data_IF_477333552910
#
_entry.id   IF_477333552910
#
_cell.length_a   1.000
_cell.length_b   1.000
_cell.length_c   1.000
_cell.angle_alpha   90.00
_cell.angle_beta   90.00
_cell.angle_gamma   90.00
#
_symmetry.space_group_name_H-M   'P 1'
#
loop_
_entity.id
_entity.type
_entity.pdbx_description
1 polymer ?
#
# COMPACT_ATOMS: atom_id res chain seq x y z
N UNK A 1 1.26 -20.41 -18.83
CA UNK A 1 1.23 -19.03 -19.25
C UNK A 1 2.58 -18.48 -18.93
N UNK A 2 3.59 -17.62 -19.19
CA UNK A 2 4.80 -17.14 -18.77
C UNK A 2 4.09 -15.58 -18.23
N UNK A 3 4.42 -15.03 -17.43
CA UNK A 3 4.15 -13.97 -16.59
C UNK A 3 5.37 -13.02 -16.33
N UNK A 4 5.69 -12.00 -16.39
CA UNK A 4 6.79 -11.22 -16.34
C UNK A 4 6.43 -10.26 -15.12
N UNK A 5 7.03 -10.09 -14.37
CA UNK A 5 6.64 -9.39 -13.05
C UNK A 5 7.64 -8.13 -12.98
N UNK A 6 7.54 -6.82 -13.49
CA UNK A 6 8.70 -5.94 -13.58
C UNK A 6 8.38 -4.82 -12.42
N UNK A 7 9.65 -4.54 -11.09
CA UNK A 7 9.22 -3.84 -9.85
C UNK A 7 10.72 -3.70 -9.76
N UNK A 8 10.64 -2.47 -8.51
CA UNK A 8 11.75 -2.25 -7.31
C UNK A 8 11.54 -3.03 -6.09
N UNK A 9 11.88 -4.46 -6.18
CA UNK A 9 12.40 -5.31 -5.42
C UNK A 9 12.67 -5.05 -4.43
N UNK A 10 13.57 -3.98 -3.61
CA UNK A 10 14.08 -3.65 -2.31
C UNK A 10 12.92 -2.65 -1.99
N UNK A 11 12.00 -1.95 -2.61
CA UNK A 11 11.00 -1.23 -1.86
C UNK A 11 9.47 -1.60 -1.68
N UNK A 12 8.62 -1.11 -0.74
CA UNK A 12 7.72 -0.80 0.20
C UNK A 12 6.70 -1.73 -0.96
N UNK A 13 7.14 -2.29 -2.01
CA UNK A 13 5.86 -2.85 -2.47
C UNK A 13 6.47 -4.74 -3.42
N UNK A 14 7.84 -5.37 -2.82
CA UNK A 14 7.87 -6.15 -2.94
C UNK A 14 7.51 -7.60 -2.17
N UNK A 15 6.96 -7.22 -1.16
CA UNK A 15 6.07 -8.05 -0.27
C UNK A 15 5.01 -8.54 -0.57
N UNK A 16 3.76 -6.81 -1.49
CA UNK A 16 2.82 -7.31 -2.06
C UNK A 16 2.78 -8.12 -3.12
N UNK A 17 4.00 -7.86 -3.86
CA UNK A 17 4.11 -8.51 -5.10
C UNK A 17 4.65 -9.81 -5.37
N UNK A 18 5.10 -10.34 -4.03
CA UNK A 18 5.37 -11.72 -3.70
C UNK A 18 4.36 -12.42 -3.62
N UNK A 19 3.48 -11.80 -2.45
CA UNK A 19 2.16 -12.69 -2.05
C UNK A 19 1.62 -12.58 -3.08
N UNK A 20 1.46 -12.14 -4.17
CA UNK A 20 0.72 -12.33 -5.45
C UNK A 20 1.00 -13.49 -6.70
N UNK A 21 2.78 -12.93 -6.85
CA UNK A 21 3.40 -13.99 -7.41
C UNK A 21 3.60 -15.56 -7.13
N UNK A 22 3.60 -15.43 -5.67
CA UNK A 22 3.54 -17.23 -4.86
C UNK A 22 2.22 -17.22 -5.36
N UNK A 23 1.26 -16.59 -5.32
CA UNK A 23 -0.46 -17.10 -5.67
C UNK A 23 -0.50 -17.55 -6.72
N UNK A 24 0.00 -16.75 -8.37
CA UNK A 24 0.31 -17.34 -9.66
C UNK A 24 1.20 -18.73 -9.96
N UNK A 25 2.63 -18.43 -8.90
CA UNK A 25 3.05 -19.99 -8.89
C UNK A 25 2.29 -21.44 -9.14
N UNK A 26 1.10 -21.10 -7.44
CA UNK A 26 0.65 -22.13 -6.91
C UNK A 26 -0.51 -22.63 -8.19
N UNK A 27 -0.48 -21.53 -8.79
CA UNK A 27 -1.32 -21.66 -9.83
C UNK A 27 -1.29 -22.59 -11.28
N UNK A 28 0.12 -22.82 -11.69
CA UNK A 28 0.97 -23.84 -12.23
C UNK A 28 1.41 -22.12 -13.46
N UNK A 29 1.61 -21.32 -13.05
CA UNK A 29 2.35 -20.13 -14.36
C UNK A 29 3.60 -20.48 -14.14
N UNK A 30 4.26 -19.60 -14.94
CA UNK A 30 5.50 -19.45 -14.86
C UNK A 30 5.81 -17.96 -14.80
N UNK A 31 6.85 -17.61 -13.48
CA UNK A 31 6.64 -16.24 -13.38
C UNK A 31 8.52 -15.87 -13.10
N UNK A 32 8.50 -15.00 -13.89
CA UNK A 32 9.59 -14.51 -13.48
C UNK A 32 10.10 -13.15 -13.30
N UNK A 33 10.41 -12.89 -12.28
CA UNK A 33 10.87 -11.73 -11.59
C UNK A 33 11.84 -10.84 -12.23
N UNK A 34 11.64 -9.51 -12.33
CA UNK A 34 12.70 -8.68 -12.82
C UNK A 34 12.69 -7.51 -12.60
N UNK A 35 13.99 -7.59 -11.60
CA UNK A 35 14.45 -6.05 -10.59
C UNK A 35 14.81 -4.84 -11.84
N UNK A 36 14.18 -4.01 -11.44
CA UNK A 36 14.38 -3.19 -11.98
C UNK A 36 15.22 -1.64 -11.44
N UNK A 37 15.43 -2.33 -9.81
CA UNK A 37 16.33 -1.80 -8.85
C UNK A 37 15.84 0.02 -8.92
N UNK A 38 16.49 0.86 -8.50
CA UNK A 38 16.47 2.13 -7.90
C UNK A 38 16.78 3.70 -8.97
N UNK A 39 17.89 3.02 -10.38
CA UNK A 39 17.87 3.58 -11.56
C UNK A 39 17.24 4.06 -12.40
N UNK A 40 16.10 5.14 -12.38
CA UNK A 40 15.03 5.94 -13.39
C UNK A 40 15.92 6.29 -14.64
N UNK A 41 17.32 5.91 -15.13
CA UNK A 41 18.02 6.43 -16.38
C UNK A 41 18.32 4.94 -16.66
N UNK A 42 18.26 3.86 -16.56
CA UNK A 42 18.76 2.90 -16.77
C UNK A 42 17.76 2.38 -17.85
N UNK A 43 17.96 1.82 -19.09
CA UNK A 43 17.28 1.09 -20.00
C UNK A 43 16.12 -0.34 -19.53
N UNK A 44 15.19 -0.44 -19.63
CA UNK A 44 14.27 -1.69 -19.49
C UNK A 44 15.39 -3.07 -19.46
N UNK A 45 15.57 -3.82 -18.96
CA UNK A 45 16.14 -5.40 -18.89
C UNK A 45 15.67 -5.85 -20.33
N UNK A 46 16.57 -6.41 -21.12
CA UNK A 46 16.12 -7.29 -22.34
C UNK A 46 15.89 -8.61 -21.52
N UNK A 47 14.68 -8.85 -21.72
CA UNK A 47 14.12 -10.01 -21.25
C UNK A 47 13.70 -11.14 -22.42
N UNK A 48 13.78 -12.45 -21.98
CA UNK A 48 12.91 -13.18 -23.18
C UNK A 48 11.27 -12.76 -23.05
N UNK A 49 10.49 -13.28 -23.97
CA UNK A 49 8.86 -13.00 -23.73
C UNK A 49 8.46 -13.92 -23.23
N UNK A 50 6.99 -12.75 -22.88
CA UNK A 50 5.93 -13.55 -21.61
C UNK A 50 4.94 -13.06 -22.51
N UNK A 51 3.35 -13.74 -21.96
CA UNK A 51 1.98 -13.32 -22.44
C UNK A 51 1.71 -12.56 -22.21
N UNK A 52 2.36 -12.20 -20.41
CA UNK A 52 1.64 -11.14 -19.87
C UNK A 52 3.22 -10.60 -19.13
N UNK A 53 3.03 -9.39 -19.14
CA UNK A 53 3.82 -8.28 -18.07
C UNK A 53 3.16 -7.23 -17.23
N UNK A 54 3.55 -8.15 -16.14
CA UNK A 54 2.79 -7.17 -14.87
C UNK A 54 3.67 -5.80 -14.68
N UNK A 55 3.23 -4.87 -14.66
CA UNK A 55 4.01 -3.75 -14.44
C UNK A 55 3.90 -2.66 -13.32
N UNK A 56 5.16 -3.15 -12.21
CA UNK A 56 4.40 -2.23 -11.13
C UNK A 56 4.89 -1.16 -10.68
N UNK A 57 3.74 -0.27 -10.47
CA UNK A 57 4.19 1.33 -10.30
C UNK A 57 4.64 1.69 -9.42
N UNK A 58 5.77 1.11 -8.72
CA UNK A 58 6.76 1.46 -7.66
C UNK A 58 7.20 2.95 -7.77
N UNK A 59 7.86 3.27 -7.35
CA UNK A 59 8.49 4.67 -7.01
C UNK A 59 9.35 4.82 -8.22
N UNK A 60 10.20 4.35 -8.62
CA UNK A 60 11.50 4.15 -9.69
C UNK A 60 10.94 3.80 -10.96
N UNK A 61 10.42 2.36 -10.58
CA UNK A 61 9.88 1.50 -12.15
C UNK A 61 8.86 2.38 -12.88
N UNK A 62 7.51 3.30 -12.01
CA UNK A 62 6.87 3.96 -13.06
C UNK A 62 7.53 5.55 -13.96
N UNK A 63 8.69 5.98 -13.61
CA UNK A 63 9.08 7.25 -14.26
C UNK A 63 9.59 6.29 -15.53
N UNK A 64 10.40 4.59 -15.05
CA UNK A 64 11.30 4.72 -15.98
C UNK A 64 10.73 4.09 -16.90
N UNK A 65 9.40 3.68 -16.70
CA UNK A 65 8.34 3.29 -17.87
C UNK A 65 8.07 3.98 -19.12
N UNK A 66 7.35 5.32 -18.19
CA UNK A 66 7.02 6.71 -18.77
C UNK A 66 8.34 6.95 -19.75
N UNK A 67 9.61 6.90 -19.23
CA UNK A 67 10.53 7.35 -19.93
C UNK A 67 11.22 6.86 -21.35
N UNK A 68 11.36 5.01 -20.59
CA UNK A 68 12.07 4.18 -21.87
C UNK A 68 10.76 3.26 -22.69
N UNK A 69 9.99 3.53 -22.10
CA UNK A 69 8.53 2.90 -22.86
C UNK A 69 8.45 1.40 -21.96
N UNK A 70 7.54 0.62 -23.02
CA UNK A 70 7.00 -0.77 -22.17
C UNK A 70 7.87 -1.89 -22.81
N UNK A 71 7.69 -3.03 -22.37
CA UNK A 71 8.54 -4.36 -23.33
C UNK A 71 7.80 -4.57 -23.96
N UNK A 72 8.94 -5.18 -25.28
CA UNK A 72 8.64 -4.64 -26.99
C UNK A 72 7.12 -6.04 -26.81
N UNK A 73 7.09 -6.88 -26.13
CA UNK A 73 5.93 -8.52 -26.10
C UNK A 73 5.53 -8.80 -25.27
N UNK A 74 4.09 -9.13 -25.53
CA UNK A 74 3.14 -9.57 -24.14
C UNK A 74 2.08 -8.52 -24.31
N UNK A 75 1.21 -8.87 -23.16
CA UNK A 75 0.32 -8.36 -22.95
C UNK A 75 0.76 -6.99 -21.42
N UNK A 76 0.46 -6.06 -21.58
CA UNK A 76 0.59 -4.95 -20.38
C UNK A 76 0.07 -4.72 -19.79
N UNK A 77 -0.32 -4.95 -18.05
CA UNK A 77 -0.83 -4.72 -16.92
C UNK A 77 -0.09 -3.92 -15.87
N UNK A 78 -0.61 -2.66 -16.10
CA UNK A 78 0.13 -1.94 -14.78
C UNK A 78 -0.76 -1.67 -13.57
N UNK A 79 -0.25 -2.41 -12.53
CA UNK A 79 -0.60 -2.68 -11.22
C UNK A 79 -0.15 -1.00 -10.48
N UNK A 80 -1.09 -0.30 -10.06
CA UNK A 80 -1.12 1.04 -9.66
C UNK A 80 -1.19 1.04 -7.92
N UNK A 81 -0.67 1.65 -7.38
CA UNK A 81 -0.69 1.67 -6.02
C UNK A 81 -1.01 3.33 -6.00
N UNK A 82 -0.46 4.13 -5.71
CA UNK A 82 -1.01 5.77 -6.19
C UNK A 82 -2.26 6.04 -6.29
N UNK A 83 -3.09 7.02 -5.69
CA UNK A 83 -4.36 7.66 -6.10
C UNK A 83 -3.67 8.24 -7.62
N UNK A 84 -4.30 8.45 -8.43
CA UNK A 84 -4.54 9.08 -9.71
C UNK A 84 -4.89 10.59 -9.66
N UNK A 85 -4.13 12.00 -10.00
CA UNK A 85 -5.05 13.11 -10.02
C UNK A 85 -4.27 14.06 -10.68
N UNK A 86 -5.34 15.43 -11.19
CA UNK A 86 -4.99 16.36 -12.10
C UNK A 86 -5.16 17.39 -11.23
N UNK A 87 -5.04 17.07 -9.65
CA UNK A 87 -5.07 18.80 -9.21
C UNK A 87 -3.82 19.06 -8.81
N UNK A 88 -3.77 20.32 -8.97
CA UNK A 88 -2.15 20.98 -8.69
C UNK A 88 -2.17 21.17 -7.36
N UNK A 89 -2.93 20.81 -6.47
CA UNK A 89 -2.06 20.88 -5.06
C UNK A 89 -1.98 19.21 -4.11
N UNK A 90 -2.33 18.68 -5.47
CA UNK A 90 -1.59 16.98 -4.91
C UNK A 90 -0.36 17.06 -4.89
N UNK A 91 0.12 16.19 -3.88
CA UNK A 91 1.50 15.69 -4.15
C UNK A 91 1.54 14.41 -5.47
N UNK A 92 0.31 14.16 -5.44
CA UNK A 92 0.24 12.74 -6.39
C UNK A 92 0.31 13.18 -7.75
N UNK A 93 0.18 14.34 -8.33
CA UNK A 93 -0.24 14.96 -9.73
C UNK A 93 0.59 14.32 -10.75
N UNK A 94 2.16 14.48 -10.55
CA UNK A 94 3.11 13.60 -11.45
C UNK A 94 2.80 12.31 -11.71
N UNK A 95 2.43 11.48 -10.98
CA UNK A 95 1.88 9.98 -11.37
C UNK A 95 0.60 10.20 -12.07
N UNK A 96 -0.03 11.54 -12.23
CA UNK A 96 -1.52 11.39 -13.06
C UNK A 96 -0.17 10.91 -14.18
N UNK A 97 0.45 12.22 -14.85
CA UNK A 97 1.19 12.25 -16.32
C UNK A 97 2.10 11.59 -16.67
N UNK A 98 2.57 10.70 -15.70
CA UNK A 98 3.47 9.50 -15.93
C UNK A 98 2.39 8.24 -16.22
N UNK A 99 0.99 8.19 -15.49
CA UNK A 99 0.13 6.88 -16.06
C UNK A 99 -0.65 7.56 -17.62
N UNK A 100 -1.08 8.84 -17.71
CA UNK A 100 -1.48 8.96 -18.83
C UNK A 100 -0.33 8.89 -20.34
N UNK A 101 0.72 8.94 -20.08
CA UNK A 101 1.76 8.89 -20.83
C UNK A 101 1.60 7.09 -21.27
N UNK A 102 1.78 6.46 -20.51
CA UNK A 102 1.28 4.93 -20.51
C UNK A 102 0.15 4.12 -20.83
N UNK A 103 -0.86 4.76 -20.19
CA UNK A 103 -2.19 4.12 -21.30
C UNK A 103 -2.60 3.64 -22.11
N UNK A 104 -2.24 4.63 -23.16
CA UNK A 104 -2.18 3.74 -24.48
C UNK A 104 -1.54 2.85 -25.16
N UNK A 105 -0.64 2.50 -23.99
CA UNK A 105 0.22 1.17 -24.42
C UNK A 105 -0.60 0.31 -23.79
N UNK A 106 -1.39 0.13 -22.52
CA UNK A 106 -1.78 -0.90 -21.63
C UNK A 106 -3.04 -1.75 -22.10
N UNK A 107 -2.90 -2.62 -21.49
CA UNK A 107 -4.08 -3.79 -22.17
C UNK A 107 -5.22 -3.52 -20.71
N UNK A 108 -4.94 -3.56 -19.67
CA UNK A 108 -5.02 -3.53 -18.33
C UNK A 108 -5.01 -2.62 -17.34
N UNK A 109 -5.53 -1.79 -15.92
CA UNK A 109 -4.58 -1.50 -14.81
C UNK A 109 -5.75 -2.63 -13.46
N UNK A 110 -4.57 -2.71 -12.64
CA UNK A 110 -5.16 -3.31 -11.28
C UNK A 110 -4.65 -2.15 -10.92
N UNK A 111 -5.72 -1.89 -10.01
CA UNK A 111 -6.08 -0.74 -8.84
C UNK A 111 -6.38 -1.20 -7.26
N UNK A 112 -5.41 -0.29 -6.60
CA UNK A 112 -5.51 -0.76 -5.35
C UNK A 112 -6.72 0.17 -4.42
N UNK A 113 -7.07 1.03 -5.16
CA UNK A 113 -8.49 1.27 -4.68
C UNK A 113 -9.29 2.73 -5.82
N UNK A 114 -10.58 2.83 -5.03
CA UNK A 114 -11.29 3.74 -5.97
C UNK A 114 -11.15 4.97 -7.13
N UNK A 115 -10.07 5.83 -6.27
CA UNK A 115 -9.75 6.93 -6.44
C UNK A 115 -8.69 6.36 -8.07
N UNK A 116 -7.82 5.80 -8.40
CA UNK A 116 -7.74 4.92 -9.60
C UNK A 116 -8.84 4.21 -10.69
N UNK A 117 -9.94 3.69 -10.44
CA UNK A 117 -10.70 3.18 -11.19
C UNK A 117 -11.57 4.29 -11.66
N UNK A 118 -12.35 5.36 -10.84
CA UNK A 118 -12.93 6.71 -11.13
C UNK A 118 -12.11 7.40 -12.12
N UNK A 119 -10.64 7.40 -11.90
CA UNK A 119 -9.74 8.21 -12.86
C UNK A 119 -9.49 7.42 -14.20
N UNK A 120 -9.50 6.30 -14.26
CA UNK A 120 -9.39 5.29 -15.62
C UNK A 120 -10.31 5.28 -16.55
N UNK A 121 -11.63 5.47 -15.68
CA UNK A 121 -13.35 5.43 -16.22
C UNK A 121 -13.45 6.49 -16.69
N UNK A 122 -12.89 7.70 -16.40
CA UNK A 122 -13.07 9.33 -16.68
C UNK A 122 -12.00 9.89 -17.53
N UNK A 123 -11.03 9.01 -17.96
CA UNK A 123 -10.01 9.61 -18.90
C UNK A 123 -9.59 8.26 -19.92
N UNK A 124 -9.96 7.05 -19.53
CA UNK A 124 -9.51 5.95 -20.37
C UNK A 124 -10.16 5.11 -20.58
N UNK A 125 -11.41 5.25 -20.92
CA UNK A 125 -12.99 4.67 -20.71
C UNK A 125 -13.15 3.05 -21.01
N UNK A 126 -12.00 2.92 -22.66
CA UNK A 126 -11.58 1.52 -23.19
C UNK A 126 -10.66 1.03 -22.29
N UNK A 127 -9.63 1.08 -21.46
CA UNK A 127 -9.06 0.31 -20.76
C UNK A 127 -9.36 -0.35 -19.50
N UNK A 128 -9.50 -1.79 -19.73
CA UNK A 128 -9.69 -2.86 -18.22
C UNK A 128 -9.42 -1.98 -16.95
N UNK A 129 -10.40 -2.34 -15.92
CA UNK A 129 -9.61 -1.90 -14.80
C UNK A 129 -9.88 -3.02 -13.71
N UNK A 130 -8.89 -3.60 -13.13
CA UNK A 130 -9.61 -4.44 -12.16
C UNK A 130 -9.20 -4.46 -10.59
N UNK A 131 -10.39 -4.22 -10.02
CA UNK A 131 -9.78 -4.15 -8.04
C UNK A 131 -9.14 -5.30 -7.86
N UNK A 132 -7.92 -4.88 -7.34
CA UNK A 132 -6.64 -5.98 -6.95
C UNK A 132 -6.56 -5.38 -5.46
N UNK A 133 -6.94 -5.32 -4.16
CA UNK A 133 -6.01 -4.78 -2.81
C UNK A 133 -4.87 -5.34 -2.43
N UNK A 134 -4.28 -4.39 -1.36
CA UNK A 134 -3.33 -5.59 -0.24
C UNK A 134 -3.24 -6.80 -0.35
N UNK A 135 -2.79 -7.59 -0.71
CA UNK A 135 -3.04 -8.56 0.10
C UNK A 135 -1.90 -9.06 1.26
N UNK A 136 -2.46 -9.80 2.26
CA UNK A 136 -1.79 -10.30 3.52
C UNK A 136 -1.51 -12.12 3.49
N UNK A 137 -0.51 -12.75 3.13
CA UNK A 137 -0.58 -13.78 3.32
C UNK A 137 -0.46 -14.45 4.89
N UNK A 138 -1.07 -15.56 4.98
CA UNK A 138 -1.18 -15.66 6.69
C UNK A 138 0.12 -15.96 7.73
N UNK A 139 1.22 -16.39 6.90
CA UNK A 139 2.62 -16.68 7.32
C UNK A 139 3.08 -15.33 7.89
N UNK A 140 2.35 -14.11 7.50
CA UNK A 140 2.85 -12.64 7.93
C UNK A 140 2.15 -12.12 8.79
N UNK A 141 1.39 -12.79 9.23
CA UNK A 141 0.20 -12.34 10.38
C UNK A 141 0.82 -13.14 11.87
N UNK A 142 1.64 -11.97 12.52
CA UNK A 142 1.91 -12.52 13.83
C UNK A 142 1.63 -12.19 14.21
N UNK A 143 1.36 -12.83 16.04
CA UNK A 143 0.96 -12.41 16.73
C UNK A 143 1.63 -11.80 17.80
N UNK A 144 0.60 -10.89 17.95
CA UNK A 144 0.70 -9.42 18.67
C UNK A 144 1.91 -9.35 19.56
N UNK A 145 3.03 -8.48 20.05
CA UNK A 145 3.95 -8.57 21.21
C UNK A 145 3.13 -8.18 22.29
N UNK A 146 3.25 -9.05 23.40
CA UNK A 146 2.85 -8.36 24.68
C UNK A 146 3.12 -6.79 25.01
N UNK A 147 2.32 -6.00 25.40
CA UNK A 147 2.58 -4.97 26.48
C UNK A 147 4.03 -4.65 26.98
N UNK A 148 4.17 -5.11 27.72
CA UNK A 148 5.47 -5.29 28.21
C UNK A 148 6.58 -5.58 27.13
N UNK A 149 6.51 -5.86 26.09
CA UNK A 149 7.92 -6.50 24.82
C UNK A 149 7.66 -4.99 24.10
N UNK A 150 6.49 -4.17 23.98
CA UNK A 150 6.47 -2.86 23.36
C UNK A 150 7.76 -1.91 23.84
N UNK A 151 8.49 -1.57 23.04
CA UNK A 151 9.78 -0.51 23.66
C UNK A 151 9.08 0.73 22.92
N UNK A 152 8.03 1.06 21.93
CA UNK A 152 7.58 2.53 21.75
C UNK A 152 6.46 2.91 21.74
N UNK A 153 5.62 3.79 22.40
CA UNK A 153 4.54 4.69 22.23
C UNK A 153 3.49 4.72 21.05
N UNK A 154 4.27 5.94 20.23
CA UNK A 154 3.48 5.90 18.86
C UNK A 154 4.64 6.08 17.56
N UNK A 155 4.50 5.57 16.14
CA UNK A 155 5.21 5.72 15.45
C UNK A 155 4.48 6.40 14.31
N UNK A 156 5.12 7.01 13.83
CA UNK A 156 4.98 7.51 12.24
C UNK A 156 6.08 7.25 11.05
N UNK A 157 5.66 6.18 10.32
CA UNK A 157 6.53 5.87 9.22
C UNK A 157 6.19 6.36 7.35
N UNK A 158 6.85 7.39 6.94
CA UNK A 158 6.47 7.89 5.53
C UNK A 158 7.18 8.80 5.18
N UNK A 159 7.00 9.03 3.73
CA UNK A 159 7.78 10.69 3.50
C UNK A 159 7.56 11.56 4.12
N UNK A 160 7.85 12.76 3.95
CA UNK A 160 8.07 13.61 4.72
C UNK A 160 7.09 14.71 3.75
N UNK A 161 6.18 15.12 3.88
CA UNK A 161 5.16 16.03 3.68
C UNK A 161 4.72 17.36 4.77
N UNK A 162 4.43 18.53 4.19
CA UNK A 162 3.93 19.77 5.19
C UNK A 162 2.57 18.97 5.91
N UNK A 163 1.37 18.56 5.44
CA UNK A 163 0.95 17.81 6.39
C UNK A 163 0.91 17.10 7.41
N UNK A 164 2.38 16.02 7.16
CA UNK A 164 2.84 15.27 8.67
C UNK A 164 3.82 16.23 9.11
N UNK A 165 4.31 17.05 8.77
CA UNK A 165 5.37 17.48 9.88
C UNK A 165 4.33 18.79 10.86
N UNK A 166 3.00 19.03 9.98
CA UNK A 166 2.37 19.85 11.12
C UNK A 166 1.48 18.76 12.27
N UNK A 167 1.60 17.53 11.69
CA UNK A 167 0.75 16.75 12.25
C UNK A 167 2.00 16.47 13.58
N UNK A 168 3.13 16.27 13.41
CA UNK A 168 4.43 16.40 14.35
C UNK A 168 4.27 17.04 14.99
N UNK A 169 4.03 18.47 14.95
CA UNK A 169 4.34 19.71 16.26
C UNK A 169 3.08 19.60 16.36
N UNK A 170 1.80 19.09 16.57
CA UNK A 170 0.84 18.88 17.26
C UNK A 170 1.11 17.59 18.60
N UNK A 171 1.94 17.18 18.00
CA UNK A 171 1.90 15.44 18.69
C UNK A 171 3.39 15.95 19.68
N UNK A 172 4.34 16.87 19.47
CA UNK A 172 4.68 17.63 20.19
C UNK A 172 4.79 18.67 21.41
N UNK A 173 3.58 19.47 20.96
CA UNK A 173 2.78 20.14 21.76
C UNK A 173 1.50 19.30 22.60
N UNK A 174 1.82 18.28 22.34
CA UNK A 174 0.48 17.67 23.37
C UNK A 174 1.10 17.97 24.63
N UNK A 175 -0.30 18.24 25.77
CA UNK A 175 0.53 18.58 26.98
C UNK A 175 0.86 17.75 27.97
N UNK A 176 0.38 16.06 27.60
CA UNK A 176 0.71 15.01 27.73
C UNK A 176 2.02 14.00 27.02
N UNK A 177 3.20 13.72 27.65
CA UNK A 177 4.24 13.07 26.68
C UNK A 177 3.96 11.14 26.12
N UNK A 178 3.36 11.72 24.97
CA UNK A 178 2.92 10.79 24.36
C UNK A 178 3.87 9.79 23.87
N UNK A 179 5.14 9.92 23.92
CA UNK A 179 6.14 9.70 23.35
C UNK A 179 5.91 8.88 21.84
N UNK A 180 5.87 10.11 20.68
CA UNK A 180 5.39 9.75 19.76
C UNK A 180 6.77 9.73 18.66
N UNK A 181 7.34 9.02 17.92
CA UNK A 181 8.52 9.23 17.11
C UNK A 181 8.27 9.53 15.36
N UNK A 182 8.15 10.55 14.90
CA UNK A 182 8.00 10.48 13.07
C UNK A 182 9.22 10.27 12.52
N UNK A 183 9.41 9.02 11.83
CA UNK A 183 10.38 8.54 11.11
C UNK A 183 10.39 9.01 9.64
N UNK A 184 10.93 9.86 9.01
CA UNK A 184 10.76 10.09 7.74
C UNK A 184 11.44 9.64 6.62
N UNK A 185 12.89 8.54 6.68
CA UNK A 185 13.23 8.11 5.70
C UNK A 185 14.38 7.15 6.35
N UNK A 186 14.55 6.17 5.84
CA UNK A 186 16.07 5.03 6.07
C UNK A 186 15.13 3.96 6.83
N UNK A 187 14.35 4.02 7.17
CA UNK A 187 13.66 2.56 7.04
C UNK A 187 13.18 1.62 6.53
N UNK A 188 13.68 0.46 5.85
CA UNK A 188 12.94 -0.19 4.97
C UNK A 188 13.04 -1.43 5.69
N UNK A 189 12.12 -2.92 5.35
CA UNK A 189 12.26 -4.00 5.77
C UNK A 189 11.92 -4.57 6.94
N UNK A 190 12.90 -5.47 7.53
CA UNK A 190 12.71 -5.88 9.03
C UNK A 190 12.73 -4.76 9.83
N UNK A 191 13.80 -4.11 9.62
CA UNK A 191 13.59 -2.63 10.26
C UNK A 191 12.50 -1.95 10.78
N UNK A 192 12.43 -1.57 9.35
CA UNK A 192 10.48 -0.88 9.72
C UNK A 192 9.70 -1.82 10.44
N UNK A 193 9.38 -3.07 10.16
CA UNK A 193 8.53 -3.96 11.31
C UNK A 193 9.12 -4.13 12.24
N UNK A 194 10.10 -4.04 12.33
CA UNK A 194 10.57 -4.53 13.92
C UNK A 194 10.30 -2.84 15.05
N UNK A 195 10.27 -2.25 13.82
CA UNK A 195 9.60 -0.29 14.69
C UNK A 195 8.02 -0.54 14.90
N UNK A 196 7.44 -0.61 13.78
CA UNK A 196 5.65 -0.95 13.81
C UNK A 196 5.44 -2.00 14.60
N UNK A 197 6.09 -3.45 15.41
CA UNK A 197 5.73 -4.61 15.83
C UNK A 197 6.12 -3.68 17.21
N UNK A 198 7.20 -3.10 17.78
CA UNK A 198 7.68 -2.83 18.77
C UNK A 198 6.20 -1.44 19.23
N UNK A 199 5.78 -1.09 18.16
CA UNK A 199 5.27 0.30 18.74
C UNK A 199 4.00 -0.32 19.23
N UNK A 200 3.17 0.61 20.12
CA UNK A 200 1.65 0.65 20.51
C UNK A 200 0.67 0.85 19.92
N UNK A 201 0.99 1.66 18.50
CA UNK A 201 -0.04 2.78 18.05
C UNK A 201 1.07 2.74 16.95
N UNK A 202 0.37 3.00 15.64
CA UNK A 202 1.42 3.41 14.35
C UNK A 202 0.35 4.47 14.12
N UNK A 203 0.97 5.46 13.23
CA UNK A 203 -0.13 6.65 12.75
C UNK A 203 -0.20 6.75 10.70
N UNK A 204 -1.39 6.77 10.17
CA UNK A 204 -1.64 6.71 8.66
C UNK A 204 -1.78 7.59 8.89
N UNK A 205 -1.18 8.69 7.97
CA UNK A 205 -1.25 10.09 7.83
C UNK A 205 -1.32 10.53 6.50
N UNK A 206 -2.21 11.00 5.20
CA UNK A 206 -2.17 11.18 4.27
C UNK A 206 -1.11 12.08 3.74
N UNK A 207 -0.59 12.28 2.96
CA UNK A 207 0.29 12.93 2.33
C UNK A 207 -0.34 14.28 2.17
N UNK A 208 -1.13 15.15 1.55
CA UNK A 208 -2.03 15.52 1.69
C UNK A 208 -3.32 15.63 1.81
N UNK A 209 -4.12 17.01 1.81
CA UNK A 209 -5.27 17.05 1.87
C UNK A 209 -6.74 16.52 1.11
N UNK A 210 -5.76 16.75 -0.25
CA UNK A 210 -6.74 16.31 -1.38
C UNK A 210 -6.86 15.00 -1.83
N UNK A 211 -6.61 13.94 -0.94
CA UNK A 211 -6.53 12.57 -1.00
C UNK A 211 -6.80 12.02 0.34
N UNK A 212 -7.98 11.33 0.32
CA UNK A 212 -8.79 10.87 1.39
C UNK A 212 -8.51 9.15 1.17
N UNK A 213 -8.29 8.63 0.67
CA UNK A 213 -7.47 7.14 0.08
C UNK A 213 -7.25 6.33 1.13
N UNK A 214 -7.85 4.85 1.61
CA UNK A 214 -7.62 4.16 2.84
C UNK A 214 -5.77 4.12 2.38
N UNK A 215 -4.70 4.14 2.55
CA UNK A 215 -3.56 3.68 3.17
C UNK A 215 -3.52 1.81 3.49
N UNK A 216 -3.92 1.34 1.94
CA UNK A 216 -3.94 -0.29 2.70
C UNK A 216 -2.32 -0.68 3.01
N UNK A 217 -1.32 -0.29 2.80
CA UNK A 217 0.00 -0.57 2.93
C UNK A 217 0.38 -0.37 4.05
N UNK A 218 0.47 1.02 4.72
CA UNK A 218 0.45 1.22 5.75
C UNK A 218 -0.65 0.11 7.05
N UNK A 219 -2.17 0.65 6.82
CA UNK A 219 -2.42 -0.39 7.38
C UNK A 219 -2.71 -1.78 7.35
N UNK A 220 -2.64 -2.30 6.58
CA UNK A 220 -2.59 -3.99 6.72
C UNK A 220 -1.06 -4.52 6.91
N UNK A 221 -0.03 -3.60 6.86
CA UNK A 221 1.31 -4.29 7.11
C UNK A 221 1.56 -4.23 8.67
N UNK A 222 0.67 -2.74 9.40
CA UNK A 222 0.77 -2.48 10.83
C UNK A 222 -0.23 -3.46 11.46
N UNK A 223 -1.19 -3.83 11.17
CA UNK A 223 -2.20 -4.73 11.46
C UNK A 223 -1.90 -6.07 11.28
N UNK A 224 -1.30 -6.69 10.37
CA UNK A 224 -0.10 -7.74 10.39
C UNK A 224 0.96 -7.77 11.65
N UNK A 225 1.44 -6.89 11.52
CA UNK A 225 2.32 -6.78 12.76
C UNK A 225 2.11 -6.81 14.14
N UNK A 226 0.19 -6.69 14.25
CA UNK A 226 -0.18 -6.90 15.26
C UNK A 226 0.35 -5.18 16.27
N UNK A 227 0.25 -4.61 15.44
CA UNK A 227 -0.04 -3.04 16.24
C UNK A 227 -1.03 -2.63 15.20
N UNK A 228 -2.26 -1.63 16.50
CA UNK A 228 -3.27 -1.02 16.27
C UNK A 228 -2.55 0.62 15.27
N UNK A 229 -3.90 0.57 14.37
CA UNK A 229 -3.62 2.00 13.43
C UNK A 229 -4.65 3.28 14.01
N UNK A 230 -4.19 4.53 14.22
CA UNK A 230 -4.89 5.31 14.43
C UNK A 230 -4.18 5.84 12.73
N UNK A 231 -5.70 6.48 12.05
CA UNK A 231 -5.80 7.06 10.87
C UNK A 231 -6.51 8.26 10.97
N UNK A 232 -5.54 9.51 9.67
CA UNK A 232 -6.95 10.71 9.58
C UNK A 232 -8.09 10.10 8.52
N UNK A 233 -9.03 10.51 8.59
CA UNK A 233 -10.33 10.27 7.54
C UNK A 233 -9.94 9.86 6.52
N UNK A 234 -10.65 8.80 5.62
CA UNK A 234 -10.78 8.24 4.69
C UNK A 234 -12.47 8.00 4.06
N UNK A 235 -12.05 8.00 2.88
CA UNK A 235 -13.25 7.41 1.99
C UNK A 235 -13.49 5.65 1.62
N UNK A 236 -14.48 5.39 1.98
CA UNK A 236 -14.58 3.80 0.93
C UNK A 236 -14.30 2.90 1.82
N UNK A 237 -14.27 3.21 3.38
CA UNK A 237 -13.72 2.09 4.11
C UNK A 237 -14.58 1.08 3.97
N UNK A 238 -15.82 1.50 3.80
CA UNK A 238 -17.19 0.10 3.82
C UNK A 238 -16.16 -1.13 2.41
N UNK A 239 -15.94 -0.51 1.76
CA UNK A 239 -15.73 -1.49 0.46
C UNK A 239 -14.67 -2.34 1.29
N UNK A 240 -13.64 -2.42 2.08
CA UNK A 240 -12.70 -3.24 2.28
C UNK A 240 -13.66 -3.73 3.68
N UNK A 241 -14.34 -3.51 4.06
CA UNK A 241 -15.27 -4.51 5.57
C UNK A 241 -14.79 -3.48 6.48
N UNK A 242 -14.08 -2.44 6.85
CA UNK A 242 -13.19 -1.42 7.48
C UNK A 242 -14.35 -0.98 8.18
N UNK A 243 -14.77 -0.99 9.59
CA UNK A 243 -15.36 -0.50 10.76
C UNK A 243 -14.19 0.37 11.31
N UNK A 244 -14.52 2.02 11.30
CA UNK A 244 -14.18 2.39 11.92
C UNK A 244 -14.37 2.49 14.03
N UNK A 245 -13.14 2.46 14.68
CA UNK A 245 -13.53 2.20 16.32
C UNK A 245 -13.25 0.63 16.68
N UNK A 246 -13.65 -0.09 15.56
CA UNK A 246 -13.05 -1.74 15.32
C UNK A 246 -11.79 -2.23 15.18
N UNK A 247 -11.80 -2.25 13.92
CA UNK A 247 -10.49 -2.09 12.70
C UNK A 247 -9.60 -1.07 13.68
N UNK A 248 -9.85 0.42 13.45
CA UNK A 248 -8.85 1.21 13.92
C UNK A 248 -9.29 2.53 14.29
N UNK A 249 -8.86 3.40 14.62
CA UNK A 249 -9.50 4.82 15.28
C UNK A 249 -9.11 5.63 13.89
N UNK A 250 -10.19 6.68 14.04
CA UNK A 250 -10.13 7.54 12.91
C UNK A 250 -10.20 9.01 13.79
N UNK A 251 -9.44 9.73 12.99
CA UNK A 251 -9.23 11.14 14.21
C UNK A 251 -8.35 12.33 12.96
N UNK A 252 -9.44 13.80 13.14
CA UNK A 252 -8.59 14.53 12.32
C UNK A 252 -6.92 14.41 12.40
N UNK A 253 -5.94 15.32 11.89
CA UNK A 253 -4.70 15.19 12.59
C UNK A 253 -4.60 16.57 13.63
N UNK A 254 -5.75 16.82 14.02
CA UNK A 254 -5.91 17.80 15.10
C UNK A 254 -5.84 17.15 16.20
N UNK A 255 -7.20 16.20 15.76
CA UNK A 255 -7.64 15.33 17.30
C UNK A 255 -6.71 14.12 17.34
N UNK A 256 -5.85 13.84 16.52
CA UNK A 256 -5.33 12.73 16.42
C UNK A 256 -4.42 12.58 18.18
N UNK A 257 -3.65 13.22 18.50
CA UNK A 257 -2.62 13.20 19.88
C UNK A 257 -3.75 13.08 20.96
N UNK A 258 -5.09 13.84 20.95
CA UNK A 258 -5.81 12.87 22.07
C UNK A 258 -6.50 11.71 22.01
N UNK A 259 -6.91 11.35 20.74
CA UNK A 259 -7.06 9.77 20.58
C UNK A 259 -6.40 8.87 20.63
N UNK A 260 -4.74 9.27 20.42
CA UNK A 260 -3.75 8.25 20.65
C UNK A 260 -3.77 8.16 22.69
N UNK A 261 -3.91 9.35 22.96
CA UNK A 261 -3.47 9.11 24.20
C UNK A 261 -4.75 8.35 24.80
N UNK A 262 -5.70 8.49 24.37
CA UNK A 262 -6.86 7.91 25.08
C UNK A 262 -6.68 6.51 24.95
N UNK A 263 -6.36 5.81 23.81
CA UNK A 263 -5.87 4.72 22.71
C UNK A 263 -4.35 3.66 23.84
N UNK A 264 -3.94 4.68 24.04
CA UNK A 264 -2.13 4.06 25.31
C UNK A 264 -3.18 3.74 26.65
N UNK A 265 -3.84 4.65 26.84
CA UNK A 265 -4.62 4.58 28.26
C UNK A 265 -5.47 3.50 28.49
N UNK A 266 -5.85 2.63 27.40
CA UNK A 266 -6.87 1.79 27.06
C UNK A 266 -6.24 0.55 26.14
N UNK A 267 -5.78 -0.45 27.36
CA UNK A 267 -5.10 -1.58 26.48
C UNK A 267 -5.95 -2.69 26.01
N UNK A 268 -7.07 -2.98 26.45
CA UNK A 268 -8.01 -4.05 26.24
C UNK A 268 -8.36 -3.71 24.85
N UNK A 269 -9.17 -2.37 24.79
CA UNK A 269 -9.57 -1.64 23.44
C UNK A 269 -8.65 -1.62 22.34
N UNK A 270 -7.36 -1.43 22.58
CA UNK A 270 -6.42 -1.23 21.72
C UNK A 270 -6.21 -3.20 21.20
N UNK A 271 -6.00 -3.70 22.28
CA UNK A 271 -5.94 -5.52 22.00
C UNK A 271 -6.70 -5.71 20.93
N UNK A 272 -8.46 -5.58 21.36
CA UNK A 272 -9.33 -5.98 20.86
C UNK A 272 -9.30 -5.54 19.04
N UNK A 273 -9.37 -4.05 18.79
CA UNK A 273 -8.53 -3.24 17.52
C UNK A 273 -7.71 -4.25 16.55
N UNK A 274 -6.68 -5.05 17.45
CA UNK A 274 -5.49 -5.02 16.60
C UNK A 274 -5.86 -7.01 16.58
N UNK A 275 -6.75 -7.50 17.16
CA UNK A 275 -7.60 -8.97 16.94
C UNK A 275 -8.66 -8.84 15.48
N UNK A 276 -9.44 -7.62 15.86
CA UNK A 276 -10.37 -7.85 14.77
C UNK A 276 -9.46 -7.38 13.32
N UNK A 277 -8.86 -6.53 13.72
CA UNK A 277 -8.53 -6.09 12.08
C UNK A 277 -7.52 -7.18 11.28
N UNK A 278 -6.70 -8.10 12.65
CA UNK A 278 -5.83 -9.34 11.89
C UNK A 278 -6.99 -10.40 11.16
N UNK A 279 -8.39 -10.30 12.50
CA UNK A 279 -9.41 -11.49 11.69
C UNK A 279 -9.85 -10.87 10.31
N UNK A 280 -9.78 -9.53 9.85
CA UNK A 280 -10.16 -9.09 8.62
C UNK A 280 -9.44 -9.29 7.81
N UNK A 281 -8.15 -9.30 7.90
CA UNK A 281 -6.98 -9.69 6.65
C UNK A 281 -7.03 -11.21 6.50
N UNK A 282 -7.12 -11.55 7.90
CA UNK A 282 -7.53 -13.63 7.09
C UNK A 282 -8.50 -13.42 6.39
N UNK A 283 -9.16 -13.22 6.59
CA UNK A 283 -10.97 -13.55 5.83
C UNK A 283 -10.90 -12.74 4.69
N UNK A 284 -10.62 -11.55 4.50
CA UNK A 284 -10.80 -10.57 3.28
C UNK A 284 -9.60 -10.44 2.31
N UNK A 285 -8.79 -10.94 3.12
CA UNK A 285 -7.46 -9.58 2.38
C UNK A 285 -6.13 -11.31 2.14
N UNK A 286 -6.89 -12.29 2.68
CA UNK A 286 -5.52 -13.31 2.13
C UNK A 286 -5.73 -13.87 0.41
N UNK A 287 -4.19 -14.57 0.34
CA UNK A 287 -4.34 -14.55 -1.26
C UNK A 287 -5.19 -16.08 -1.17
N UNK A 288 -5.95 -16.23 -0.93
CA UNK A 288 -6.80 -17.35 -0.89
C UNK A 288 -7.90 -16.63 -1.04
N UNK A 289 -8.87 -15.47 -0.12
CA UNK A 289 -9.95 -15.19 -0.95
C UNK A 289 -10.03 -14.14 -2.10
N UNK A 290 -8.73 -14.54 -2.73
CA UNK A 290 -8.39 -13.66 -3.96
C UNK A 290 -7.77 -14.50 -5.35
N UNK A 291 -7.70 -15.72 -4.79
CA UNK A 291 -7.25 -16.11 -6.01
C UNK A 291 -7.51 -16.56 -7.24
N UNK A 292 -8.68 -17.07 -7.10
CA UNK A 292 -9.75 -17.13 -8.49
C UNK A 292 -10.43 -15.54 -9.37
N UNK A 293 -9.90 -14.74 -8.55
CA UNK A 293 -10.07 -13.67 -9.04
C UNK A 293 -8.74 -13.02 -10.02
N UNK A 294 -7.49 -12.82 -9.12
CA UNK A 294 -6.23 -12.97 -9.70
C UNK A 294 -6.50 -13.65 -10.66
N UNK A 295 -6.94 -14.80 -11.24
CA UNK A 295 -6.32 -15.74 -11.95
C UNK A 295 -7.25 -15.35 -13.45
N UNK A 296 -8.57 -15.24 -12.89
CA UNK A 296 -9.56 -14.94 -13.98
C UNK A 296 -9.24 -13.23 -14.65
N UNK A 297 -8.51 -12.76 -14.06
CA UNK A 297 -8.19 -11.29 -14.44
C UNK A 297 -6.67 -11.36 -15.12
N UNK A 298 -5.82 -12.46 -14.99
CA UNK A 298 -4.94 -12.28 -15.68
C UNK A 298 -4.89 -13.18 -17.07
N UNK A 299 -5.49 -14.38 -16.99
CA UNK A 299 -6.55 -15.21 -18.29
C UNK A 299 -6.88 -14.24 -18.91
N UNK A 300 -7.62 -13.23 -18.82
CA UNK A 300 -8.60 -12.61 -18.90
C UNK A 300 -7.78 -11.77 -20.17
N UNK A 301 -6.42 -10.97 -19.81
CA UNK A 301 -5.68 -9.97 -20.40
C UNK A 301 -4.53 -10.86 -22.02
N UNK A 302 -4.43 -12.28 -21.20
CA UNK A 302 -3.59 -13.06 -22.05
C UNK A 302 -4.75 -13.18 -23.41
#
# INVERSE_FOLDING_TARGET
MKVHVYTDIETLFGRACRVWMDTLLDAGHDIEFIDLGTNTDAPLPNVGQADVNVLVAGIYALPRFAKHGLPRHGRHVLWMFDPLTKNEASVHRHKASLFDALAPHLHAVMAMDASIERYVAQHFPALAVFWLPYLVAGKHVRAPLLETQRNRGIVMLGGDTPRRREAEKRFLASPSPLNAEFIWSGLWGAARDACRAGSRISLSIHADAEHTYFDQFRAFETWALGTAVVSDHFEGWESFGIEPGLHLAMASPQDMPQVCAELLADVPRREAMVQASQQLLREKFSPAAWQGRMLSMIESVA
#
